data_IF_756360630832
#
_entry.id   IF_756360630832
#
_cell.length_a   1.000
_cell.length_b   1.000
_cell.length_c   1.000
_cell.angle_alpha   90.00
_cell.angle_beta   90.00
_cell.angle_gamma   90.00
#
_symmetry.space_group_name_H-M   'P 1'
#
loop_
_entity.id
_entity.type
_entity.pdbx_description
1 polymer ?
#
# COMPACT_ATOMS: atom_id res chain seq x y z
N UNK A 1 1.89 14.23 1.32
CA UNK A 1 1.75 12.74 1.98
C UNK A 1 1.06 13.33 3.76
N UNK A 2 -0.06 13.14 4.12
CA UNK A 2 -0.41 13.48 5.27
C UNK A 2 0.02 12.25 5.95
N UNK A 3 1.10 12.66 7.29
CA UNK A 3 1.64 11.81 8.57
C UNK A 3 0.88 10.94 9.37
N UNK A 4 -0.59 11.60 9.66
CA UNK A 4 -1.53 10.52 10.08
C UNK A 4 -1.95 9.48 9.14
N UNK A 5 -1.87 9.91 8.00
CA UNK A 5 -2.60 8.49 7.44
C UNK A 5 -1.31 7.64 7.05
N UNK A 6 -0.34 8.25 6.88
CA UNK A 6 0.60 7.15 6.53
C UNK A 6 0.93 6.17 8.11
N UNK A 7 0.78 6.59 9.38
CA UNK A 7 1.03 5.79 9.98
C UNK A 7 -0.50 5.06 10.34
N UNK A 8 -1.19 5.27 10.18
CA UNK A 8 -2.17 4.54 10.26
C UNK A 8 -2.60 3.04 8.89
N UNK A 9 -2.09 3.67 7.97
CA UNK A 9 -0.90 2.83 7.03
C UNK A 9 -0.14 1.89 7.26
N UNK A 10 0.60 2.20 7.67
CA UNK A 10 1.83 0.86 8.48
C UNK A 10 0.94 0.28 9.18
N UNK A 11 0.50 1.17 10.40
CA UNK A 11 -0.42 -0.13 11.27
C UNK A 11 -1.05 -1.09 11.15
N UNK A 12 -1.98 -0.84 9.54
CA UNK A 12 -2.87 -1.52 8.92
C UNK A 12 -2.02 -2.95 8.09
N UNK A 13 -0.71 -2.27 7.68
CA UNK A 13 0.12 -3.22 7.22
C UNK A 13 0.33 -4.38 8.12
N UNK A 14 0.72 -3.72 9.44
CA UNK A 14 1.42 -4.26 10.63
C UNK A 14 0.26 -5.47 11.14
N UNK A 15 -0.80 -5.19 11.19
CA UNK A 15 -1.78 -6.09 11.34
C UNK A 15 -1.93 -7.00 10.77
N UNK A 16 -1.66 -7.07 9.01
CA UNK A 16 -1.20 -8.19 8.59
C UNK A 16 -0.01 -8.64 8.68
N UNK A 17 0.39 -9.06 7.36
CA UNK A 17 2.03 -10.39 7.52
C UNK A 17 3.13 -9.45 7.64
N UNK A 18 2.99 -7.90 6.87
CA UNK A 18 3.63 -6.99 6.86
C UNK A 18 4.25 -5.82 7.95
N UNK A 19 6.10 -5.29 7.36
CA UNK A 19 6.14 -4.66 8.85
C UNK A 19 6.17 -3.37 8.75
N UNK A 20 5.63 -2.62 7.71
CA UNK A 20 5.73 -1.59 7.46
C UNK A 20 4.84 -0.92 6.05
N UNK A 21 5.00 0.43 6.13
CA UNK A 21 4.02 0.87 4.90
C UNK A 21 4.07 2.22 4.34
N UNK A 22 4.88 2.63 2.99
CA UNK A 22 5.22 3.48 1.98
C UNK A 22 4.27 4.07 1.17
N UNK A 23 4.72 5.20 0.64
CA UNK A 23 3.73 6.02 0.06
C UNK A 23 4.89 5.97 -1.27
N UNK A 24 4.10 5.88 -2.07
CA UNK A 24 4.51 5.24 -3.65
C UNK A 24 3.80 6.24 -4.48
N UNK A 25 2.66 7.19 -3.93
CA UNK A 25 2.40 7.39 -5.48
C UNK A 25 0.77 8.38 -4.95
N UNK A 26 -0.18 8.27 -6.39
CA UNK A 26 -1.29 8.65 -6.14
C UNK A 26 -2.29 7.70 -7.08
N UNK A 27 -3.20 7.06 -7.55
CA UNK A 27 -4.21 6.39 -8.54
C UNK A 27 -5.25 6.84 -8.36
N UNK A 28 -6.05 7.26 -9.13
CA UNK A 28 -7.51 7.15 -9.21
C UNK A 28 -7.95 8.47 -7.72
N UNK A 29 -7.36 9.37 -7.56
CA UNK A 29 -7.74 10.54 -6.13
C UNK A 29 -7.31 9.79 -4.99
N UNK A 30 -6.76 8.03 -4.96
CA UNK A 30 -6.26 7.73 -3.59
C UNK A 30 -4.89 8.37 -3.55
N UNK A 31 -4.46 8.31 -2.24
CA UNK A 31 -2.69 8.21 -2.15
C UNK A 31 -2.54 6.53 -1.77
N UNK A 32 -1.82 6.20 -2.73
CA UNK A 32 -1.08 4.63 -2.73
C UNK A 32 -0.17 4.35 -1.56
N UNK A 33 -0.29 3.37 -0.96
CA UNK A 33 0.50 3.22 -0.09
C UNK A 33 1.42 1.86 -0.10
N UNK A 34 2.24 1.18 -0.19
CA UNK A 34 2.94 0.13 -0.42
C UNK A 34 3.23 -0.95 0.90
N UNK A 35 2.80 -1.59 1.11
CA UNK A 35 2.88 -2.45 2.23
C UNK A 35 4.55 -3.17 2.06
N UNK A 36 5.51 -3.71 2.83
CA UNK A 36 6.43 -4.17 2.73
C UNK A 36 6.92 -4.51 4.07
N UNK A 37 7.97 -5.73 3.69
CA UNK A 37 8.84 -6.50 4.96
C UNK A 37 10.18 -5.55 5.01
N UNK A 38 10.68 -5.65 5.93
CA UNK A 38 11.95 -4.97 6.32
C UNK A 38 13.20 -5.97 6.68
N UNK A 39 13.11 -6.86 6.14
CA UNK A 39 14.49 -8.32 6.08
C UNK A 39 14.66 -8.34 4.09
N UNK A 40 15.68 -9.59 4.01
CA UNK A 40 16.76 -9.14 2.54
C UNK A 40 15.82 -10.64 2.34
N UNK A 41 14.95 -11.56 2.89
CA UNK A 41 14.37 -12.42 2.14
C UNK A 41 12.64 -12.26 1.13
N UNK A 42 12.53 -13.59 0.48
CA UNK A 42 11.69 -13.16 -0.49
C UNK A 42 10.38 -13.81 0.36
N UNK A 43 9.21 -13.19 0.08
CA UNK A 43 8.24 -13.27 0.58
C UNK A 43 6.76 -13.82 -0.72
N UNK A 44 6.41 -14.81 -1.06
CA UNK A 44 5.66 -15.00 -1.38
C UNK A 44 3.72 -14.27 -1.07
N UNK A 45 3.55 -13.71 -1.27
CA UNK A 45 2.01 -12.46 -0.89
C UNK A 45 1.31 -12.70 -1.74
N UNK A 46 1.24 -13.47 -2.77
CA UNK A 46 0.12 -13.71 -3.90
C UNK A 46 0.18 -12.70 -5.11
N UNK A 47 -1.40 -11.96 -5.10
CA UNK A 47 -1.70 -10.79 -6.04
C UNK A 47 -1.17 -9.49 -5.33
N UNK A 48 -0.44 -8.68 -6.28
CA UNK A 48 -0.28 -7.10 -5.90
C UNK A 48 -1.24 -6.36 -4.74
N UNK A 49 -0.94 -5.98 -3.69
CA UNK A 49 -1.84 -5.94 -3.03
C UNK A 49 -0.91 -3.74 -2.24
N UNK A 50 -2.18 -3.00 -1.89
CA UNK A 50 -1.60 -1.78 -1.62
C UNK A 50 -2.99 -1.22 -0.65
N UNK A 51 -2.15 -0.30 -0.23
CA UNK A 51 -3.33 0.27 1.01
C UNK A 51 -3.74 1.63 0.48
N UNK A 52 -5.22 1.95 -0.26
CA UNK A 52 -5.36 2.87 -0.74
C UNK A 52 -6.09 4.31 0.28
N UNK A 53 -5.86 5.20 0.42
CA UNK A 53 -5.99 6.00 0.97
C UNK A 53 -7.04 7.50 0.87
N UNK A 54 -8.61 7.94 1.18
CA UNK A 54 -9.23 8.57 0.49
C UNK A 54 -9.77 9.65 1.51
N UNK A 55 -9.54 10.94 1.98
CA UNK A 55 -9.38 11.85 3.15
C UNK A 55 -9.40 11.14 4.41
N UNK A 56 -9.77 10.75 5.56
CA UNK A 56 -9.72 9.94 6.42
C UNK A 56 -9.96 8.41 6.72
N UNK A 57 -10.31 7.92 5.44
CA UNK A 57 -10.84 6.45 5.48
C UNK A 57 -9.50 5.51 4.63
N UNK A 58 -8.96 4.44 5.13
CA UNK A 58 -8.14 3.84 4.70
C UNK A 58 -8.68 2.25 4.37
N UNK A 59 -8.52 1.79 3.11
CA UNK A 59 -8.52 0.24 2.79
C UNK A 59 -7.52 -0.64 1.69
N UNK A 60 -7.52 -1.76 1.47
CA UNK A 60 -6.89 -2.46 1.07
C UNK A 60 -7.47 -2.35 -0.28
N UNK A 61 -6.30 -2.80 -1.49
CA UNK A 61 -6.84 -2.86 -2.75
C UNK A 61 -7.95 -4.42 -2.82
N UNK A 62 -8.83 -4.43 -3.72
CA UNK A 62 -9.32 -5.76 -4.46
C UNK A 62 -7.76 -6.37 -5.11
N UNK A 63 -8.21 -7.55 -5.70
CA UNK A 63 -7.33 -8.20 -6.53
C UNK A 63 -7.35 -7.55 -7.78
N UNK A 64 -8.38 -6.62 -8.82
CA UNK A 64 -8.19 -5.75 -9.49
C UNK A 64 -7.47 -4.73 -9.37
N UNK A 65 -7.82 -3.79 -9.01
CA UNK A 65 -6.86 -2.91 -8.01
C UNK A 65 -5.91 -3.00 -7.72
N UNK A 66 -5.40 -3.81 -7.00
CA UNK A 66 -3.67 -4.04 -6.78
C UNK A 66 -3.17 -4.38 -8.22
N UNK A 67 -3.26 -5.36 -9.06
CA UNK A 67 -2.96 -5.16 -10.62
C UNK A 67 -2.99 -3.90 -11.61
N UNK A 68 -3.95 -2.95 -11.24
CA UNK A 68 -4.35 -1.76 -11.86
C UNK A 68 -3.44 -0.86 -11.36
N UNK A 69 -2.82 -0.87 -9.95
CA UNK A 69 -1.81 0.28 -9.61
C UNK A 69 -0.46 0.02 -9.73
N UNK A 70 0.04 -1.56 -9.67
CA UNK A 70 1.11 -1.61 -10.25
C UNK A 70 1.61 -1.58 -11.54
N UNK A 71 0.44 -1.47 -12.46
CA UNK A 71 1.04 -0.98 -14.01
C UNK A 71 0.58 0.60 -14.19
N UNK A 72 -0.08 0.85 -13.79
CA UNK A 72 -0.54 2.41 -13.43
C UNK A 72 0.60 3.17 -12.91
N UNK A 73 1.15 3.28 -11.63
CA UNK A 73 2.18 3.28 -10.90
C UNK A 73 3.33 3.99 -11.97
N UNK A 74 4.17 5.16 -11.87
CA UNK A 74 4.90 4.70 -12.38
C UNK A 74 6.23 4.22 -11.89
N UNK A 75 7.05 3.52 -12.28
CA UNK A 75 8.01 2.84 -11.70
C UNK A 75 9.61 4.31 -11.64
N UNK A 76 9.89 4.51 -10.49
CA UNK A 76 11.04 5.69 -10.66
C UNK A 76 12.30 4.65 -10.89
#
# INVERSE_FOLDING_TARGET
>A
MNKKILSRARKMAQESIYDDAQYVGRWNDFEVYEPIFNDDEEHFIGLPQYILAKGDTLRWTNDTEGLDVLHDLPED
#
